data_IF_490815942215
#
_entry.id   IF_490815942215
#
_cell.length_a   1.000
_cell.length_b   1.000
_cell.length_c   1.000
_cell.angle_alpha   90.00
_cell.angle_beta   90.00
_cell.angle_gamma   90.00
#
_symmetry.space_group_name_H-M   'P 1'
#
loop_
_entity.id
_entity.type
_entity.pdbx_description
1 polymer ?
#
# COMPACT_ATOMS: atom_id res chain seq x y z
N UNK A 1 -14.49 14.78 -23.41
CA UNK A 1 -13.61 14.72 -22.13
C UNK A 1 -12.34 14.20 -22.42
N UNK A 2 -11.83 14.40 -22.56
CA UNK A 2 -10.31 13.40 -22.81
C UNK A 2 -9.59 12.74 -21.64
N UNK A 3 -9.88 11.44 -21.86
CA UNK A 3 -10.07 9.76 -21.30
C UNK A 3 -8.22 10.16 -20.96
N UNK A 4 -7.17 10.38 -21.39
CA UNK A 4 -6.09 10.62 -20.93
C UNK A 4 -5.86 11.42 -20.20
N UNK A 5 -6.28 12.97 -19.97
CA UNK A 5 -6.22 14.09 -19.32
C UNK A 5 -6.62 13.56 -17.96
N UNK A 6 -7.81 13.11 -17.79
CA UNK A 6 -8.53 12.70 -16.27
C UNK A 6 -7.76 11.51 -15.88
N UNK A 7 -7.03 10.70 -16.70
CA UNK A 7 -6.43 9.64 -16.33
C UNK A 7 -5.07 10.06 -15.37
N UNK A 8 -4.05 11.08 -16.78
CA UNK A 8 -3.04 11.64 -15.74
C UNK A 8 -3.89 12.45 -14.60
N UNK A 9 -4.64 13.28 -14.26
CA UNK A 9 -5.31 13.91 -13.47
C UNK A 9 -5.38 12.90 -12.41
N UNK A 10 -5.66 11.85 -12.13
CA UNK A 10 -6.27 11.00 -11.64
C UNK A 10 -4.58 10.26 -10.59
N UNK A 11 -3.21 9.81 -11.39
CA UNK A 11 -1.99 9.43 -11.10
C UNK A 11 -1.27 10.49 -10.20
N UNK A 12 -1.52 12.05 -10.68
CA UNK A 12 -1.35 13.33 -9.93
C UNK A 12 -1.85 13.24 -8.85
N UNK A 13 -3.46 13.18 -8.17
CA UNK A 13 -3.75 13.34 -7.53
C UNK A 13 -3.20 12.66 -6.34
N UNK A 14 -3.06 10.84 -6.93
CA UNK A 14 -2.36 9.79 -5.83
C UNK A 14 -0.95 10.13 -5.84
N UNK A 15 0.02 10.69 -6.84
CA UNK A 15 1.30 11.26 -6.40
C UNK A 15 1.17 11.97 -5.12
N UNK A 16 0.93 13.18 -5.08
CA UNK A 16 0.45 14.03 -4.19
C UNK A 16 -0.45 14.00 -3.02
N UNK A 17 -0.62 12.44 -2.88
CA UNK A 17 -1.48 11.79 -1.43
C UNK A 17 -0.30 10.69 -1.05
N UNK A 18 0.63 10.53 -1.80
CA UNK A 18 1.72 9.57 -1.23
C UNK A 18 2.80 10.49 -1.27
N UNK A 19 3.53 11.30 -1.64
CA UNK A 19 4.17 12.66 -1.23
C UNK A 19 3.72 13.19 0.56
N UNK A 20 2.05 13.52 0.87
CA UNK A 20 2.00 14.14 1.89
C UNK A 20 2.37 12.90 3.25
N UNK A 21 1.62 11.68 2.65
CA UNK A 21 2.20 10.61 3.48
C UNK A 21 3.45 10.22 3.88
N UNK A 22 4.47 10.36 2.74
CA UNK A 22 6.06 10.32 2.91
C UNK A 22 6.34 11.40 4.09
N UNK A 23 5.95 12.36 3.92
CA UNK A 23 5.86 14.07 4.77
C UNK A 23 5.79 13.60 6.01
N UNK A 24 4.28 13.60 6.38
CA UNK A 24 3.93 12.77 7.48
C UNK A 24 4.39 11.85 8.74
N UNK A 25 4.90 11.16 7.35
CA UNK A 25 6.01 9.65 8.32
C UNK A 25 7.12 10.07 9.00
N UNK A 26 7.33 10.49 7.82
CA UNK A 26 9.10 11.16 8.24
C UNK A 26 9.03 12.39 9.39
N UNK A 27 8.17 13.36 9.71
CA UNK A 27 7.49 14.33 11.08
C UNK A 27 7.54 13.25 11.76
N UNK A 28 6.78 12.18 12.36
CA UNK A 28 6.27 11.27 13.32
C UNK A 28 7.81 10.21 13.09
N UNK A 29 8.34 10.35 12.30
CA UNK A 29 10.05 9.38 12.61
C UNK A 29 10.56 10.17 13.90
N UNK A 30 10.80 11.66 13.33
CA UNK A 30 11.52 12.54 13.73
C UNK A 30 11.10 12.46 15.17
N UNK A 31 9.92 12.89 15.41
CA UNK A 31 9.53 13.12 16.73
C UNK A 31 9.44 11.81 17.97
N UNK A 32 10.25 10.32 17.54
CA UNK A 32 10.20 9.31 18.27
C UNK A 32 12.00 8.65 17.50
N UNK A 33 12.92 9.69 17.66
CA UNK A 33 14.04 9.29 17.26
C UNK A 33 14.85 7.76 17.75
N UNK A 34 14.15 7.46 19.32
CA UNK A 34 14.75 6.16 19.30
C UNK A 34 13.86 4.75 19.16
N UNK A 35 12.59 4.93 17.98
CA UNK A 35 12.26 4.28 17.30
C UNK A 35 12.78 3.35 16.75
N UNK A 36 12.74 2.21 17.03
CA UNK A 36 13.34 0.79 16.43
C UNK A 36 12.65 1.02 14.96
N UNK A 37 13.24 1.26 13.97
CA UNK A 37 12.92 0.89 12.12
C UNK A 37 13.46 -0.29 12.01
N UNK A 38 12.52 -1.29 11.84
CA UNK A 38 12.91 -2.85 11.47
C UNK A 38 13.85 -3.02 10.14
N UNK A 39 13.31 -2.14 8.91
CA UNK A 39 13.32 -2.33 7.58
C UNK A 39 14.17 -1.15 7.33
N UNK A 40 15.43 -0.71 7.26
CA UNK A 40 15.54 0.47 6.35
C UNK A 40 16.04 0.20 4.74
N UNK A 41 16.28 -1.17 4.64
CA UNK A 41 17.16 -1.24 3.45
C UNK A 41 16.04 -1.55 2.41
N UNK A 42 14.57 -1.99 1.95
CA UNK A 42 13.72 -2.12 1.45
C UNK A 42 13.34 -0.51 1.31
N UNK A 43 13.15 0.00 1.98
CA UNK A 43 12.38 1.54 1.95
C UNK A 43 12.42 2.00 1.11
N UNK A 44 14.08 2.55 -0.33
CA UNK A 44 14.23 2.50 -1.17
C UNK A 44 13.71 2.08 -2.20
N UNK A 45 13.55 1.18 -1.94
CA UNK A 45 12.54 -0.34 -2.93
C UNK A 45 10.99 -0.07 -3.36
N UNK A 46 10.82 0.23 -1.84
CA UNK A 46 9.32 0.81 -1.91
C UNK A 46 9.17 2.20 -2.31
N UNK A 47 9.68 3.39 -2.25
CA UNK A 47 9.62 4.38 -2.84
C UNK A 47 9.69 4.35 -4.91
N UNK A 48 10.67 3.72 -5.10
CA UNK A 48 10.47 3.04 -6.52
C UNK A 48 9.46 2.79 -6.74
N UNK A 49 9.05 1.49 -6.52
CA UNK A 49 7.51 1.17 -7.14
C UNK A 49 6.61 1.98 -6.71
N UNK A 50 6.40 2.90 -5.75
CA UNK A 50 4.95 3.64 -5.99
C UNK A 50 5.65 4.82 -6.99
N UNK A 51 6.71 5.08 -7.26
CA UNK A 51 7.51 6.58 -8.52
C UNK A 51 7.08 5.56 -9.37
N UNK A 52 7.59 3.92 -9.53
CA UNK A 52 6.47 3.34 -10.50
C UNK A 52 5.50 3.60 -11.21
N UNK A 53 4.73 3.27 -10.06
CA UNK A 53 3.20 3.22 -10.29
C UNK A 53 2.79 4.52 -10.56
N UNK A 54 3.27 5.44 -10.42
CA UNK A 54 2.53 6.78 -11.70
C UNK A 54 2.99 6.69 -12.93
N UNK A 55 4.32 6.79 -12.96
CA UNK A 55 5.68 7.13 -14.31
C UNK A 55 5.00 5.67 -15.49
N UNK A 56 5.25 4.36 -14.69
CA UNK A 56 5.02 3.53 -15.84
C UNK A 56 3.31 3.53 -16.88
N UNK A 57 2.33 3.35 -15.83
CA UNK A 57 1.26 3.82 -16.46
C UNK A 57 0.87 5.03 -17.53
N UNK A 58 1.59 6.07 -16.92
CA UNK A 58 1.56 7.66 -17.79
C UNK A 58 2.20 7.09 -19.32
N UNK A 59 3.66 6.30 -19.15
CA UNK A 59 4.37 6.25 -20.55
C UNK A 59 3.78 5.09 -21.13
N UNK A 60 3.10 3.95 -20.15
CA UNK A 60 2.24 2.78 -21.44
C UNK A 60 0.79 3.78 -21.86
N UNK A 61 0.30 4.14 -21.33
CA UNK A 61 -0.57 4.78 -22.09
C UNK A 61 -0.88 6.06 -22.99
N UNK A 62 0.38 6.87 -22.61
CA UNK A 62 1.37 8.20 -23.88
C UNK A 62 2.03 6.95 -25.13
N UNK A 63 2.65 6.64 -24.75
CA UNK A 63 3.34 5.72 -25.58
C UNK A 63 3.08 4.66 -26.33
N UNK A 64 2.00 4.03 -26.00
CA UNK A 64 1.41 2.56 -27.08
C UNK A 64 -0.44 2.77 -27.23
N UNK A 65 -0.42 4.17 -26.95
CA UNK A 65 -1.94 4.77 -27.61
C UNK A 65 -3.04 4.39 -27.21
N UNK A 66 -2.67 3.50 -25.83
CA UNK A 66 -3.81 2.26 -24.79
C UNK A 66 -4.98 3.17 -25.44
N UNK A 67 -6.31 2.13 -25.74
CA UNK A 67 -7.05 2.50 -26.25
C UNK A 67 -8.34 2.00 -24.74
N UNK A 68 -9.21 3.49 -24.34
CA UNK A 68 -9.87 3.88 -23.18
C UNK A 68 -10.85 2.40 -23.17
N UNK A 69 -10.93 1.92 -22.28
CA UNK A 69 -12.34 0.77 -22.48
C UNK A 69 -13.01 1.21 -21.39
N UNK A 70 -14.44 1.80 -21.07
CA UNK A 70 -15.42 1.67 -20.01
C UNK A 70 -15.48 0.85 -19.28
N UNK A 71 -15.94 -0.26 -19.45
CA UNK A 71 -15.97 -1.74 -18.66
C UNK A 71 -14.58 -2.21 -17.54
N UNK A 72 -13.75 -1.99 -18.27
CA UNK A 72 -12.42 -2.48 -17.94
C UNK A 72 -12.07 -1.11 -16.60
N UNK A 73 -12.14 -0.13 -16.95
CA UNK A 73 -12.23 1.45 -16.38
C UNK A 73 -13.46 1.38 -14.98
N UNK A 74 -14.25 1.06 -15.43
CA UNK A 74 -15.62 0.76 -14.26
C UNK A 74 -15.10 -0.16 -13.27
N UNK A 75 -14.50 -1.33 -13.60
CA UNK A 75 -14.23 -2.46 -12.63
C UNK A 75 -12.61 -2.07 -11.90
N UNK A 76 -11.69 -1.95 -12.68
CA UNK A 76 -10.55 -0.96 -12.19
C UNK A 76 -10.77 0.35 -10.80
N UNK A 77 -11.65 1.23 -10.73
CA UNK A 77 -12.14 2.49 -10.47
C UNK A 77 -13.37 1.44 -9.09
N UNK A 78 -13.89 0.68 -9.90
CA UNK A 78 -14.85 0.13 -8.25
C UNK A 78 -13.66 -0.85 -7.33
N UNK A 79 -12.66 -1.08 -7.70
CA UNK A 79 -11.53 -2.13 -6.98
C UNK A 79 -10.71 -0.97 -5.92
N UNK A 80 -10.56 0.09 -6.79
CA UNK A 80 -9.71 1.70 -6.24
C UNK A 80 -10.36 1.99 -5.21
N UNK A 81 -11.63 2.30 -5.28
CA UNK A 81 -12.72 2.97 -4.39
C UNK A 81 -13.02 2.04 -3.27
N UNK A 82 -12.75 0.70 -3.38
CA UNK A 82 -12.56 -0.61 -2.19
C UNK A 82 -11.23 -0.24 -1.39
N UNK A 83 -10.45 0.11 -2.65
CA UNK A 83 -8.94 -0.18 -1.83
C UNK A 83 -9.01 0.94 -1.03
N UNK A 84 -9.68 2.45 -1.69
CA UNK A 84 -9.27 3.96 -0.46
C UNK A 84 -10.03 3.74 0.57
N UNK A 85 -10.96 2.97 0.51
CA UNK A 85 -12.20 2.81 1.73
C UNK A 85 -11.15 1.92 2.77
N UNK A 86 -10.81 1.36 2.66
CA UNK A 86 -10.23 0.12 3.47
C UNK A 86 -8.79 0.99 3.78
N UNK A 87 -8.29 2.06 2.99
CA UNK A 87 -7.20 2.23 3.34
C UNK A 87 -7.55 3.31 4.47
N UNK A 88 -8.44 4.06 4.42
CA UNK A 88 -9.20 5.11 5.09
C UNK A 88 -9.25 4.52 6.35
N UNK A 89 -10.05 3.66 6.38
CA UNK A 89 -9.98 2.46 7.71
C UNK A 89 -9.32 1.58 8.40
N UNK A 90 -8.56 1.59 7.71
CA UNK A 90 -6.70 1.24 8.63
C UNK A 90 -6.10 2.08 8.75
N UNK A 91 -5.77 3.50 8.06
CA UNK A 91 -4.98 4.62 8.49
C UNK A 91 -5.72 5.59 10.00
N UNK A 92 -7.03 5.62 10.07
CA UNK A 92 -7.72 5.80 11.24
C UNK A 92 -7.46 4.75 12.28
N UNK A 93 -7.71 3.35 11.96
CA UNK A 93 -7.59 2.55 13.00
C UNK A 93 -6.40 2.80 13.74
N UNK A 94 -4.97 2.69 12.92
CA UNK A 94 -3.99 2.64 13.72
C UNK A 94 -3.35 4.29 14.04
N UNK A 95 -4.03 4.99 13.51
CA UNK A 95 -3.79 6.48 14.20
C UNK A 95 -2.24 6.79 13.83
N UNK A 96 -1.87 7.60 15.35
CA UNK A 96 -0.50 8.08 15.06
C UNK A 96 0.58 6.75 15.00
N UNK A 97 0.65 5.86 15.05
CA UNK A 97 1.43 4.30 15.19
C UNK A 97 1.44 4.31 13.52
N UNK A 98 0.60 4.67 12.64
CA UNK A 98 0.52 4.87 11.35
C UNK A 98 2.24 4.68 10.92
N UNK A 99 3.03 4.47 10.19
CA UNK A 99 3.90 4.79 9.66
C UNK A 99 4.71 4.29 8.06
N UNK A 100 5.31 5.07 6.82
CA UNK A 100 5.33 4.46 5.84
C UNK A 100 6.81 3.15 5.83
N UNK A 101 7.71 3.42 6.94
CA UNK A 101 8.47 2.33 7.64
C UNK A 101 8.03 1.15 8.76
N UNK A 102 8.50 -0.03 8.49
CA UNK A 102 8.50 -0.79 9.42
C UNK A 102 8.65 -0.15 10.79
N UNK A 103 8.09 0.17 11.80
CA UNK A 103 8.38 0.58 13.13
C UNK A 103 8.03 0.04 13.77
N UNK A 104 8.89 -0.81 15.12
CA UNK A 104 7.94 -1.27 16.01
C UNK A 104 7.68 -0.51 17.01
N UNK A 105 6.22 -1.19 17.00
CA UNK A 105 5.21 -0.03 18.36
C UNK A 105 5.82 -0.41 19.87
N UNK A 106 5.41 0.71 20.60
CA UNK A 106 5.50 -0.04 21.99
C UNK A 106 4.66 -1.21 22.58
N UNK A 107 4.89 -1.71 23.68
CA UNK A 107 4.14 -3.34 23.56
C UNK A 107 2.86 -3.09 24.04
N UNK A 108 2.55 -1.89 24.96
CA UNK A 108 1.11 -1.81 24.74
C UNK A 108 0.16 -0.89 24.04
N UNK A 109 0.54 -0.92 22.24
CA UNK A 109 0.46 -0.03 21.23
C UNK A 109 0.07 -0.87 19.93
N UNK A 110 -0.16 -2.07 20.64
CA UNK A 110 -0.49 -3.47 19.86
C UNK A 110 -2.06 -2.70 18.89
N UNK A 111 -2.13 -2.57 18.01
CA UNK A 111 -3.85 -2.51 17.18
C UNK A 111 -4.39 -3.83 16.96
N UNK A 112 -5.40 -3.72 17.31
CA UNK A 112 -6.39 -5.28 17.46
C UNK A 112 -7.44 -5.09 17.27
N UNK A 113 -7.85 -3.66 16.59
CA UNK A 113 -9.35 -3.46 16.16
C UNK A 113 -9.14 -3.26 14.84
N UNK A 114 -10.93 -2.73 14.44
CA UNK A 114 -11.07 -2.33 12.54
C UNK A 114 -10.77 -3.62 11.93
N UNK A 115 -9.77 -3.20 10.94
CA UNK A 115 -9.32 -4.13 9.60
C UNK A 115 -8.73 -5.30 10.51
N UNK A 116 -7.58 -5.01 11.35
CA UNK A 116 -6.86 -5.53 12.11
C UNK A 116 -7.50 -6.55 13.11
N UNK A 117 -8.77 -6.13 13.24
CA UNK A 117 -9.35 -7.78 13.89
C UNK A 117 -9.30 -9.03 12.73
N UNK A 118 -9.06 -9.03 11.54
CA UNK A 118 -9.25 -10.20 10.76
C UNK A 118 -8.34 -10.02 9.49
N UNK A 119 -7.25 -9.44 9.93
CA UNK A 119 -6.04 -9.58 8.81
C UNK A 119 -4.80 -9.02 9.90
N UNK A 120 -3.48 -9.08 9.27
CA UNK A 120 -2.60 -8.38 10.02
C UNK A 120 -2.10 -7.66 9.54
N UNK A 121 -1.69 -7.61 8.16
CA UNK A 121 -1.12 -6.65 7.10
C UNK A 121 -2.52 -5.59 6.09
N UNK A 122 -3.44 -4.79 6.65
CA UNK A 122 -4.87 -4.74 5.88
C UNK A 122 -4.05 -3.09 4.88
N UNK A 123 -3.52 -2.36 5.33
CA UNK A 123 -2.61 -1.49 4.54
C UNK A 123 -1.85 -2.30 3.50
N UNK A 124 -1.03 -3.23 3.50
CA UNK A 124 -0.67 -4.32 2.62
C UNK A 124 -1.63 -4.57 1.40
N UNK A 125 -2.68 -5.08 1.62
CA UNK A 125 -3.34 -5.42 0.88
C UNK A 125 -4.23 -4.50 0.05
N UNK A 126 -4.13 -2.77 0.63
CA UNK A 126 -4.54 -1.86 0.03
C UNK A 126 -3.42 -1.37 -0.80
N UNK A 127 -2.26 -1.45 -0.75
CA UNK A 127 -1.62 -1.78 -1.80
C UNK A 127 -1.68 -2.33 -3.11
N UNK A 128 -1.65 -3.46 -2.91
CA UNK A 128 -1.56 -4.38 -3.61
C UNK A 128 -2.71 -4.80 -4.70
N UNK A 129 -4.17 -4.15 -3.98
CA UNK A 129 -5.29 -3.63 -5.04
C UNK A 129 -4.88 -2.16 -5.85
N UNK A 130 -4.47 -1.44 -4.55
CA UNK A 130 -4.16 -0.28 -6.35
C UNK A 130 -2.87 -0.10 -6.85
N UNK A 131 -1.64 -0.81 -6.81
CA UNK A 131 -1.30 -1.25 -7.99
C UNK A 131 -2.02 -2.13 -9.25
N UNK A 132 -2.48 -3.02 -8.57
CA UNK A 132 -3.17 -3.93 -9.55
C UNK A 132 -4.44 -2.80 -10.68
N UNK A 133 -4.83 -1.83 -10.14
CA UNK A 133 -6.00 -1.74 -10.53
C UNK A 133 -5.64 -0.13 -10.40
N UNK A 134 -4.99 0.25 -10.12
CA UNK A 134 -4.51 2.11 -10.88
C UNK A 134 -4.56 2.13 -12.48
N UNK A 135 -3.35 1.26 -12.43
CA UNK A 135 -3.14 1.09 -14.04
C UNK A 135 -3.91 0.70 -15.32
N UNK A 136 -4.79 -0.23 -14.89
CA UNK A 136 -6.50 -0.66 -15.45
C UNK A 136 -7.34 0.72 -15.24
N UNK A 137 -7.34 1.24 -14.66
CA UNK A 137 -7.73 2.37 -15.04
C UNK A 137 -8.07 3.52 -16.77
N UNK A 138 -7.57 3.15 -17.06
CA UNK A 138 -6.56 3.75 -19.03
C UNK A 138 -6.20 2.17 -19.58
N UNK A 139 -6.39 1.41 -19.26
CA UNK A 139 -5.84 0.01 -19.76
C UNK A 139 -4.26 -0.22 -19.86
N UNK A 140 -3.48 0.44 -18.94
CA UNK A 140 -1.89 -0.23 -18.80
C UNK A 140 -1.64 -1.75 -18.16
N UNK A 141 -1.96 -2.58 -19.29
CA UNK A 141 -2.03 -3.92 -18.51
C UNK A 141 -0.70 -4.22 -17.98
N UNK A 142 0.25 -3.84 -18.98
CA UNK A 142 1.89 -3.68 -19.04
C UNK A 142 2.39 -3.35 -17.31
N UNK A 143 1.92 -2.16 -16.94
CA UNK A 143 2.20 -2.08 -16.16
C UNK A 143 1.71 -2.33 -14.54
N UNK A 144 0.60 -2.87 -14.76
CA UNK A 144 -0.27 -3.40 -14.17
C UNK A 144 0.18 -4.78 -13.18
N UNK A 145 1.26 -5.73 -14.45
CA UNK A 145 1.11 -6.68 -14.64
C UNK A 145 2.77 -6.58 -13.43
N UNK A 146 3.88 -6.11 -14.72
CA UNK A 146 5.09 -5.75 -14.35
C UNK A 146 5.25 -5.42 -12.80
N UNK A 147 4.18 -4.66 -12.45
CA UNK A 147 4.30 -3.74 -10.53
C UNK A 147 4.00 -4.40 -9.78
N UNK A 148 2.66 -5.32 -10.01
CA UNK A 148 1.92 -6.28 -8.86
C UNK A 148 3.06 -7.41 -8.82
N UNK A 149 3.99 -7.95 -9.97
CA UNK A 149 4.92 -8.82 -9.60
C UNK A 149 5.82 -8.65 -8.91
N UNK A 150 6.64 -7.17 -9.35
CA UNK A 150 7.85 -6.69 -8.49
C UNK A 150 6.88 -6.77 -7.14
N UNK A 151 5.84 -6.42 -6.71
CA UNK A 151 5.57 -5.70 -5.36
C UNK A 151 5.10 -7.02 -4.54
N UNK A 152 4.90 -8.35 -5.03
CA UNK A 152 4.72 -9.54 -4.78
C UNK A 152 6.12 -9.64 -4.08
N UNK A 153 7.12 -9.44 -5.00
CA UNK A 153 8.44 -10.15 -4.51
C UNK A 153 8.94 -9.10 -3.19
N UNK A 154 8.89 -7.55 -3.44
CA UNK A 154 8.78 -6.78 -2.52
C UNK A 154 8.63 -6.80 -1.16
N UNK A 155 7.19 -7.03 -1.16
CA UNK A 155 6.37 -7.04 -0.18
C UNK A 155 6.44 -8.86 0.18
N UNK A 156 6.62 -9.69 -0.01
CA UNK A 156 6.76 -10.57 0.49
C UNK A 156 8.12 -10.85 1.51
N UNK A 157 9.11 -10.05 1.14
CA UNK A 157 10.08 -10.16 2.02
C UNK A 157 9.98 -9.20 3.21
N UNK A 158 9.71 -7.80 2.76
CA UNK A 158 8.78 -7.05 3.92
C UNK A 158 7.80 -7.54 5.13
N UNK A 159 6.46 -8.47 4.52
CA UNK A 159 5.88 -8.77 5.68
C UNK A 159 6.79 -10.06 6.56
N UNK A 160 7.90 -10.63 5.77
CA UNK A 160 8.35 -11.59 6.83
C UNK A 160 9.39 -10.94 7.77
N UNK A 161 9.81 -9.78 7.66
CA UNK A 161 11.06 -8.85 8.11
C UNK A 161 9.93 -8.28 9.35
N UNK A 162 9.36 -7.66 9.10
CA UNK A 162 7.68 -7.15 10.36
C UNK A 162 7.52 -8.14 10.95
N UNK A 163 7.21 -9.02 10.69
CA UNK A 163 6.14 -9.99 11.18
C UNK A 163 7.58 -10.87 12.50
N UNK A 164 8.34 -10.61 12.02
CA UNK A 164 9.70 -11.12 12.79
C UNK A 164 10.18 -9.91 13.61
N UNK A 165 10.33 -9.29 13.23
CA UNK A 165 10.14 -7.99 14.42
C UNK A 165 8.93 -7.96 15.07
N UNK A 166 7.83 -7.92 14.42
CA UNK A 166 6.57 -8.17 15.76
C UNK A 166 6.11 -8.96 16.77
N UNK A 167 6.98 -10.24 16.15
CA UNK A 167 6.87 -11.81 17.06
C UNK A 167 7.82 -11.16 18.14
N UNK A 168 8.46 -10.56 18.39
CA UNK A 168 9.22 -10.24 19.94
C UNK A 168 8.05 -9.89 20.31
N UNK A 169 7.16 -9.32 20.68
CA UNK A 169 6.09 -8.78 20.96
C UNK A 169 5.06 -9.51 21.58
N UNK A 170 5.22 -10.18 23.02
CA UNK A 170 4.02 -10.95 23.57
C UNK A 170 2.51 -10.84 23.13
N UNK A 171 2.17 -9.61 23.60
CA UNK A 171 0.98 -9.19 23.05
C UNK A 171 0.23 -8.97 21.88
N UNK A 172 1.38 -8.79 20.52
CA UNK A 172 1.13 -9.51 19.22
C UNK A 172 1.11 -10.57 19.25
N UNK A 173 1.96 -11.17 19.30
CA UNK A 173 1.88 -12.64 19.08
C UNK A 173 0.43 -13.54 19.74
N UNK A 174 0.14 -13.07 20.77
CA UNK A 174 -1.09 -13.63 21.06
C UNK A 174 -2.34 -12.67 20.04
N UNK A 175 -2.16 -11.73 20.11
CA UNK A 175 -3.47 -10.86 19.41
C UNK A 175 -3.60 -11.66 18.04
N UNK A 176 -2.01 -12.05 17.08
CA UNK A 176 -2.40 -11.80 15.83
C UNK A 176 -2.05 -13.73 15.67
N UNK A 177 -2.28 -14.18 16.58
CA UNK A 177 -1.69 -16.26 16.29
C UNK A 177 -2.63 -16.59 15.09
N UNK A 178 -4.31 -16.64 15.15
CA UNK A 178 -5.19 -16.86 15.02
C UNK A 178 -5.35 -16.05 13.08
N UNK A 179 -4.94 -15.18 13.51
CA UNK A 179 -5.15 -13.93 11.66
C UNK A 179 -4.34 -14.31 10.44
N UNK A 180 -4.69 -13.91 9.52
CA UNK A 180 -4.09 -14.23 8.13
C UNK A 180 -3.79 -13.20 7.97
N UNK A 181 -2.79 -13.24 7.04
CA UNK A 181 -1.99 -12.48 6.36
C UNK A 181 -2.85 -11.22 5.85
N UNK A 182 -3.50 -11.64 4.75
CA UNK A 182 -3.56 -10.54 3.61
C UNK A 182 -5.30 -10.83 3.63
N UNK A 183 -5.72 -11.73 3.15
CA UNK A 183 -7.08 -12.25 2.99
C UNK A 183 -7.61 -13.42 4.06
N UNK A 184 -8.69 -12.98 4.81
CA UNK A 184 -9.62 -13.28 6.13
C UNK A 184 -9.92 -14.64 5.39
N UNK A 185 -9.53 -16.40 6.10
CA UNK A 185 -9.78 -17.55 5.81
C UNK A 185 -8.71 -18.24 4.78
N UNK A 186 -7.90 -17.12 4.26
CA UNK A 186 -6.85 -17.78 2.79
C UNK A 186 -5.66 -17.35 3.25
N UNK A 187 -4.96 -16.47 2.91
CA UNK A 187 -3.76 -15.88 3.42
C UNK A 187 -3.44 -15.07 4.20
#
# INVERSE_FOLDING_TARGET
MDTRAVFLGVLGLVALVRLAEVIVSRARLRARPEALVAEPALFPLMVLLHVGLIALPALEVLGLERPFRPALCAAAAAVLVAATALRVWTLRTIGRAWNVRVVVPDPDAVVTSGPYAWIRHPNYLVVILEIASLPLLHGAWISALSLSLLNACVLSRRIRTEEAALSQLPAWREAMADRKRLIPGLL
#
